data_IF_254133564061
#
_entry.id   IF_254133564061
#
_cell.length_a   1.000
_cell.length_b   1.000
_cell.length_c   1.000
_cell.angle_alpha   90.00
_cell.angle_beta   90.00
_cell.angle_gamma   90.00
#
_symmetry.space_group_name_H-M   'P 1'
#
loop_
_entity.id
_entity.type
_entity.pdbx_description
1 polymer ?
#
# COMPACT_ATOMS: atom_id res chain seq x y z
N UNK A 1 -21.07 10.71 -29.48
CA UNK A 1 -20.42 10.13 -28.33
C UNK A 1 -20.95 10.49 -26.98
N UNK A 2 -21.02 11.68 -26.69
CA UNK A 2 -21.54 12.37 -25.19
C UNK A 2 -22.84 11.88 -25.69
N UNK A 3 -23.91 12.65 -26.38
CA UNK A 3 -25.59 12.11 -26.81
C UNK A 3 -25.80 10.82 -25.99
N UNK A 4 -24.50 9.94 -26.23
CA UNK A 4 -25.19 8.30 -25.97
C UNK A 4 -24.67 7.97 -25.42
N UNK A 5 -23.82 8.84 -24.14
CA UNK A 5 -23.51 8.38 -22.77
C UNK A 5 -24.26 8.87 -21.71
N UNK A 6 -24.79 10.43 -22.30
CA UNK A 6 -26.04 10.67 -21.38
C UNK A 6 -27.48 9.80 -21.85
N UNK A 7 -27.36 8.82 -22.40
CA UNK A 7 -28.60 8.59 -22.44
C UNK A 7 -28.54 7.11 -21.40
N UNK A 8 -27.55 6.81 -21.64
CA UNK A 8 -27.22 5.48 -20.14
C UNK A 8 -27.19 6.12 -19.11
N UNK A 9 -26.48 7.06 -18.82
CA UNK A 9 -26.16 8.17 -17.45
C UNK A 9 -26.36 9.72 -17.83
N UNK A 10 -27.41 10.18 -17.00
CA UNK A 10 -27.80 11.39 -17.04
C UNK A 10 -26.99 12.20 -16.00
N UNK A 11 -25.95 11.58 -15.02
CA UNK A 11 -25.05 12.26 -14.03
C UNK A 11 -23.74 12.03 -14.93
N UNK A 12 -23.49 11.96 -15.47
CA UNK A 12 -21.94 11.85 -16.66
C UNK A 12 -22.16 13.06 -17.05
N UNK A 13 -21.40 13.81 -16.81
CA UNK A 13 -20.46 15.27 -17.89
C UNK A 13 -19.15 14.99 -17.62
N UNK A 14 -18.97 16.10 -19.41
CA UNK A 14 -17.69 16.06 -19.51
C UNK A 14 -17.01 17.23 -18.37
N UNK A 15 -16.24 16.63 -18.36
CA UNK A 15 -15.05 17.72 -16.66
C UNK A 15 -13.77 17.85 -17.29
N UNK A 16 -13.58 17.32 -18.06
CA UNK A 16 -12.29 17.97 -18.67
C UNK A 16 -11.42 16.84 -19.88
N UNK A 17 -10.56 16.96 -20.21
CA UNK A 17 -9.84 16.13 -20.81
C UNK A 17 -8.65 15.38 -20.69
N UNK A 18 -7.85 14.22 -20.64
CA UNK A 18 -6.75 13.66 -20.45
C UNK A 18 -5.83 13.93 -21.75
N UNK A 19 -4.27 13.41 -22.05
CA UNK A 19 -3.84 12.94 -22.76
C UNK A 19 -2.81 12.33 -22.07
N UNK A 20 -2.06 11.45 -23.42
CA UNK A 20 -0.99 10.12 -22.75
C UNK A 20 0.48 10.76 -22.18
N UNK A 21 0.69 11.73 -22.11
CA UNK A 21 2.26 12.52 -21.23
C UNK A 21 3.08 12.34 -22.70
N UNK A 22 4.37 12.60 -22.64
CA UNK A 22 5.28 12.34 -21.42
C UNK A 22 5.25 13.80 -20.85
N UNK A 23 4.81 14.93 -21.20
CA UNK A 23 5.03 16.40 -20.89
C UNK A 23 4.04 16.88 -21.51
N UNK A 24 3.41 17.93 -20.55
CA UNK A 24 3.05 19.33 -21.28
C UNK A 24 3.52 20.12 -22.63
N UNK A 25 2.74 20.22 -23.60
CA UNK A 25 2.95 21.20 -24.94
C UNK A 25 1.94 22.08 -25.26
N UNK A 26 2.85 23.11 -25.86
CA UNK A 26 2.60 24.09 -26.53
C UNK A 26 0.60 24.30 -26.94
N UNK A 27 0.49 23.21 -27.45
CA UNK A 27 -0.63 22.81 -28.60
C UNK A 27 -1.24 22.73 -27.17
N UNK A 28 -1.22 22.25 -25.64
CA UNK A 28 -2.54 21.73 -25.11
C UNK A 28 -3.15 22.90 -24.63
N UNK A 29 -2.60 24.20 -24.60
CA UNK A 29 -3.20 25.46 -24.13
C UNK A 29 -4.40 25.77 -25.36
N UNK A 30 -4.26 25.45 -26.47
CA UNK A 30 -5.18 25.71 -27.70
C UNK A 30 -6.08 24.40 -27.64
N UNK A 31 -5.84 23.40 -27.24
CA UNK A 31 -6.55 22.06 -27.10
C UNK A 31 -7.79 22.34 -25.94
N UNK A 32 -7.10 23.21 -24.85
CA UNK A 32 -7.93 23.23 -23.81
C UNK A 32 -9.09 24.42 -23.93
N UNK A 33 -8.55 25.58 -24.86
CA UNK A 33 -9.46 26.48 -24.95
C UNK A 33 -10.78 25.87 -25.87
N UNK A 34 -10.74 25.14 -26.82
CA UNK A 34 -11.62 24.12 -27.59
C UNK A 34 -12.98 23.65 -26.17
N UNK A 35 -11.83 22.85 -25.69
CA UNK A 35 -12.60 21.79 -24.73
C UNK A 35 -13.55 22.84 -23.50
N UNK A 36 -13.06 24.15 -23.64
CA UNK A 36 -14.03 25.59 -22.63
C UNK A 36 -15.40 25.65 -23.13
N UNK A 37 -15.09 25.33 -24.20
CA UNK A 37 -16.80 25.63 -25.08
C UNK A 37 -17.87 24.83 -24.79
N UNK A 38 -17.66 23.74 -23.95
CA UNK A 38 -18.39 22.47 -23.30
C UNK A 38 -17.96 22.66 -21.83
N UNK A 39 -16.78 22.79 -21.35
CA UNK A 39 -16.41 23.12 -20.13
C UNK A 39 -16.01 24.04 -19.92
N UNK A 40 -16.93 25.36 -19.01
CA UNK A 40 -15.93 26.02 -18.16
C UNK A 40 -14.77 25.65 -17.27
N UNK A 41 -14.80 24.53 -16.30
CA UNK A 41 -13.78 24.44 -15.61
C UNK A 41 -12.77 23.29 -15.86
N UNK A 42 -12.68 23.05 -17.44
CA UNK A 42 -12.00 22.24 -18.00
C UNK A 42 -10.53 22.18 -17.42
N UNK A 43 -10.54 20.83 -16.54
CA UNK A 43 -9.51 19.69 -15.97
C UNK A 43 -8.58 19.37 -16.92
N UNK A 44 -7.04 19.51 -17.20
CA UNK A 44 -6.44 18.59 -18.14
C UNK A 44 -5.59 17.78 -16.56
N UNK A 45 -5.50 16.17 -17.39
CA UNK A 45 -5.23 15.13 -16.69
C UNK A 45 -3.78 14.64 -17.91
N UNK A 46 -2.71 14.57 -16.97
CA UNK A 46 -1.86 13.72 -17.56
C UNK A 46 -1.55 12.26 -17.41
N UNK A 47 -1.71 11.10 -18.20
CA UNK A 47 -1.46 10.17 -17.92
C UNK A 47 -0.59 9.84 -18.41
N UNK A 48 0.81 9.28 -17.52
CA UNK A 48 1.77 8.26 -17.68
C UNK A 48 1.51 6.66 -18.65
N UNK A 49 1.89 6.85 -19.36
CA UNK A 49 1.48 5.12 -19.89
C UNK A 49 2.60 4.39 -19.98
N UNK A 50 3.94 5.12 -19.51
CA UNK A 50 5.22 4.08 -18.74
C UNK A 50 5.02 4.18 -17.37
N UNK A 51 4.80 2.72 -16.92
CA UNK A 51 4.83 2.84 -15.19
C UNK A 51 6.03 2.77 -14.95
N UNK A 52 6.06 4.55 -13.76
CA UNK A 52 7.43 4.65 -13.26
C UNK A 52 7.53 3.96 -11.57
N UNK A 53 8.54 3.37 -11.17
CA UNK A 53 8.49 2.75 -10.09
C UNK A 53 7.97 3.90 -8.74
N UNK A 54 7.94 4.90 -8.97
CA UNK A 54 7.84 5.70 -7.88
C UNK A 54 7.09 7.10 -8.31
N UNK A 55 5.98 7.48 -7.25
CA UNK A 55 5.11 8.46 -7.39
C UNK A 55 3.67 7.64 -8.17
N UNK A 56 2.60 8.70 -8.09
CA UNK A 56 1.23 8.36 -9.20
C UNK A 56 1.31 8.59 -10.71
N UNK A 57 1.06 8.01 -11.78
CA UNK A 57 1.14 8.05 -13.41
C UNK A 57 0.35 9.00 -13.63
N UNK A 58 -0.30 10.01 -12.73
CA UNK A 58 -1.64 11.07 -12.95
C UNK A 58 -0.92 12.36 -12.40
N UNK A 59 -1.08 13.21 -13.39
CA UNK A 59 -1.03 14.65 -12.63
C UNK A 59 -2.02 15.51 -13.43
N UNK A 60 -2.53 16.11 -12.17
CA UNK A 60 -3.44 17.43 -12.53
C UNK A 60 -3.58 18.31 -12.91
N UNK A 61 -3.93 19.49 -14.13
CA UNK A 61 -3.50 20.98 -14.23
C UNK A 61 -4.66 21.47 -14.76
N UNK A 62 -5.16 22.82 -13.98
CA UNK A 62 -5.62 23.67 -14.48
C UNK A 62 -4.99 24.98 -15.59
N UNK A 63 -5.89 25.58 -16.10
CA UNK A 63 -5.44 26.53 -17.17
C UNK A 63 -6.10 27.82 -16.02
N UNK A 64 -4.67 28.62 -15.80
CA UNK A 64 -4.98 29.83 -15.38
C UNK A 64 -4.05 31.06 -15.94
N UNK A 65 -4.63 31.94 -15.79
CA UNK A 65 -4.41 33.45 -16.95
C UNK A 65 -3.37 34.19 -15.70
N UNK A 66 -1.88 33.54 -15.50
CA UNK A 66 -1.20 34.34 -15.22
C UNK A 66 -0.80 35.73 -15.38
N UNK A 67 -0.63 36.92 -14.00
CA UNK A 67 -0.18 37.82 -14.85
C UNK A 67 1.64 37.74 -14.18
N UNK A 68 2.51 38.18 -15.23
CA UNK A 68 3.90 38.08 -14.47
C UNK A 68 4.33 39.48 -13.93
N UNK A 69 4.79 39.67 -12.96
CA UNK A 69 5.24 40.47 -12.15
C UNK A 69 6.30 41.74 -13.24
N UNK A 70 7.29 40.50 -14.38
CA UNK A 70 8.12 41.58 -14.97
C UNK A 70 7.45 41.98 -16.26
N UNK A 71 6.00 42.38 -16.22
CA UNK A 71 5.41 43.25 -16.90
C UNK A 71 5.65 42.76 -18.32
N UNK A 72 5.19 41.43 -18.57
CA UNK A 72 5.56 40.44 -20.05
C UNK A 72 3.33 40.77 -19.97
N UNK A 73 2.97 40.58 -21.26
CA UNK A 73 1.37 39.99 -21.21
C UNK A 73 1.32 39.14 -20.62
N UNK A 74 -0.12 39.01 -19.93
CA UNK A 74 -0.83 37.77 -20.16
C UNK A 74 -0.61 36.87 -20.47
N UNK A 75 0.21 35.58 -19.61
CA UNK A 75 0.09 34.56 -20.34
C UNK A 75 -0.83 33.18 -19.96
N UNK A 76 -1.89 32.22 -20.74
CA UNK A 76 -2.21 31.26 -20.31
C UNK A 76 -1.05 30.27 -19.69
N UNK A 77 -1.14 29.98 -18.35
CA UNK A 77 -0.04 28.92 -18.34
C UNK A 77 -0.96 27.53 -17.62
N UNK A 78 -0.17 26.40 -17.45
CA UNK A 78 -0.85 25.19 -16.36
C UNK A 78 -0.53 25.33 -14.66
N UNK A 79 -1.82 25.60 -14.25
CA UNK A 79 -0.79 25.57 -12.51
C UNK A 79 -1.49 23.62 -12.58
N UNK A 80 -0.21 23.41 -11.92
CA UNK A 80 -0.31 21.86 -11.18
C UNK A 80 -1.47 22.03 -10.16
N UNK A 81 -2.34 21.03 -9.87
CA UNK A 81 -3.48 20.66 -9.01
C UNK A 81 -3.22 19.14 -7.98
N UNK A 82 -3.12 19.32 -7.31
CA UNK A 82 -2.91 17.90 -6.33
C UNK A 82 -4.15 17.08 -6.74
N UNK A 83 -3.52 15.54 -6.92
CA UNK A 83 -4.13 14.61 -7.81
C UNK A 83 -3.80 13.37 -6.97
N UNK A 84 -5.43 12.63 -6.75
CA UNK A 84 -5.19 11.45 -6.24
C UNK A 84 -6.32 10.30 -6.41
N UNK A 85 -5.45 8.98 -6.54
CA UNK A 85 -6.66 8.18 -7.18
C UNK A 85 -7.40 7.38 -6.58
N UNK A 86 -8.70 7.46 -6.37
CA UNK A 86 -9.81 6.97 -5.25
C UNK A 86 -10.30 5.71 -6.24
N UNK A 87 -11.00 4.58 -5.95
CA UNK A 87 -11.93 4.10 -6.33
C UNK A 87 -12.91 3.80 -5.50
N UNK A 88 -14.31 3.65 -6.78
CA UNK A 88 -15.37 2.89 -5.78
C UNK A 88 -15.63 1.86 -5.23
N UNK A 89 -16.72 1.49 -4.87
CA UNK A 89 -16.40 0.08 -3.98
C UNK A 89 -16.87 -1.56 -5.15
N UNK A 90 -17.33 -0.55 -6.18
CA UNK A 90 -17.83 -1.79 -7.34
C UNK A 90 -16.24 -2.47 -7.96
N UNK A 91 -15.75 -1.41 -8.16
CA UNK A 91 -14.05 -1.02 -8.87
C UNK A 91 -12.95 -1.40 -7.60
N UNK A 92 -12.92 -1.38 -6.46
CA UNK A 92 -12.26 -1.75 -5.35
C UNK A 92 -11.97 -2.99 -4.93
N UNK A 93 -13.51 -4.10 -5.34
CA UNK A 93 -13.38 -5.35 -5.74
C UNK A 93 -12.76 -5.69 -6.72
N UNK A 94 -13.28 -5.55 -7.77
CA UNK A 94 -12.50 -5.83 -8.74
C UNK A 94 -11.15 -5.14 -9.19
N UNK A 95 -11.02 -4.43 -8.89
CA UNK A 95 -9.01 -4.35 -8.56
C UNK A 95 -8.31 -5.54 -7.53
N UNK A 96 -8.69 -5.74 -6.54
CA UNK A 96 -8.96 -6.50 -5.38
C UNK A 96 -8.60 -7.65 -5.88
N UNK A 97 -9.84 -7.96 -6.77
CA UNK A 97 -9.74 -9.39 -7.13
C UNK A 97 -8.63 -9.54 -8.25
N UNK A 98 -8.20 -8.51 -9.48
CA UNK A 98 -7.06 -8.75 -10.42
C UNK A 98 -5.92 -8.87 -9.68
N UNK A 99 -5.84 -8.48 -8.77
CA UNK A 99 -4.54 -7.89 -7.98
C UNK A 99 -4.20 -9.20 -6.90
N UNK A 100 -4.76 -10.39 -6.78
CA UNK A 100 -4.88 -11.31 -6.02
C UNK A 100 -3.50 -12.15 -5.83
N UNK A 101 -2.97 -12.13 -7.23
CA UNK A 101 -1.81 -13.14 -7.86
C UNK A 101 -0.67 -11.79 -7.18
N UNK A 102 -0.51 -10.72 -7.00
CA UNK A 102 0.49 -9.52 -6.89
C UNK A 102 0.89 -9.17 -5.63
N UNK A 103 -0.64 -8.98 -5.09
CA UNK A 103 -0.50 -8.06 -3.69
C UNK A 103 -0.63 -9.27 -2.51
N UNK A 104 0.89 -9.18 -1.81
CA UNK A 104 1.31 -9.93 -0.51
C UNK A 104 0.12 -8.99 0.29
N UNK A 105 -1.19 -9.28 0.57
CA UNK A 105 -1.97 -8.99 1.57
C UNK A 105 -1.72 -9.50 3.10
N UNK A 106 -0.58 -9.99 3.22
CA UNK A 106 0.11 -10.91 4.19
C UNK A 106 1.12 -9.91 4.89
N UNK A 107 1.34 -8.66 4.30
CA UNK A 107 1.79 -7.53 4.87
C UNK A 107 1.94 -7.22 6.25
N UNK A 108 2.04 -7.03 7.33
CA UNK A 108 2.11 -6.67 8.26
C UNK A 108 2.09 -5.09 8.37
N UNK A 109 0.97 -4.58 9.26
CA UNK A 109 1.03 -2.95 9.75
C UNK A 109 2.21 -2.11 9.76
N UNK A 110 3.35 -2.99 10.70
CA UNK A 110 4.35 -2.07 10.47
C UNK A 110 5.18 -2.23 9.08
N UNK A 111 5.70 -3.39 8.23
CA UNK A 111 6.25 -3.34 7.13
C UNK A 111 5.62 -2.48 6.45
N UNK A 112 4.49 -2.16 6.00
CA UNK A 112 3.58 -1.33 5.50
C UNK A 112 4.36 0.14 5.39
N UNK A 113 3.97 0.11 7.25
CA UNK A 113 4.34 1.34 7.34
C UNK A 113 6.42 2.49 7.11
N UNK A 114 6.88 1.07 7.21
CA UNK A 114 8.26 1.10 6.72
C UNK A 114 8.77 1.40 5.56
N UNK A 115 7.39 0.70 4.74
CA UNK A 115 8.11 0.95 3.21
C UNK A 115 7.65 1.87 2.76
N UNK A 116 6.26 2.40 3.29
CA UNK A 116 5.79 4.20 3.06
C UNK A 116 6.87 5.04 3.63
N UNK A 117 7.73 4.97 4.53
CA UNK A 117 8.76 5.75 4.87
C UNK A 117 9.85 5.88 4.07
N UNK A 118 10.59 4.76 3.24
CA UNK A 118 11.58 4.10 2.53
C UNK A 118 11.17 4.67 1.29
N UNK A 119 9.86 5.08 0.77
CA UNK A 119 8.97 5.88 -0.36
C UNK A 119 9.00 6.81 -0.21
N UNK A 120 8.52 7.43 0.83
CA UNK A 120 8.62 8.79 1.28
C UNK A 120 10.37 9.58 1.02
N UNK A 121 11.09 9.15 1.58
CA UNK A 121 12.48 9.21 1.32
C UNK A 121 12.91 9.00 -0.19
N UNK A 122 12.61 8.28 -0.54
CA UNK A 122 12.76 8.01 -2.18
C UNK A 122 12.38 9.11 -2.77
N UNK A 123 10.98 9.51 -2.54
CA UNK A 123 9.70 10.32 -3.18
C UNK A 123 10.39 11.53 -3.10
N UNK A 124 11.13 12.00 -2.21
CA UNK A 124 12.37 13.65 -1.66
C UNK A 124 13.03 13.57 -2.23
N UNK A 125 13.86 12.44 -2.88
CA UNK A 125 15.42 12.49 -3.35
C UNK A 125 15.25 13.23 -4.61
N UNK A 126 13.78 12.62 -5.35
CA UNK A 126 13.29 12.50 -6.59
C UNK A 126 13.11 14.40 -6.80
N UNK A 127 12.47 14.55 -6.36
CA UNK A 127 12.33 16.34 -6.24
C UNK A 127 13.14 17.47 -5.90
N UNK A 128 14.06 16.69 -4.70
CA UNK A 128 15.66 17.58 -4.34
C UNK A 128 15.96 17.91 -5.93
N UNK A 129 15.89 16.56 -6.53
CA UNK A 129 16.72 16.40 -7.56
C UNK A 129 16.22 17.13 -8.84
N UNK A 130 14.75 17.17 -8.92
CA UNK A 130 14.32 18.00 -10.32
C UNK A 130 14.42 19.60 -9.99
N UNK A 131 14.53 19.87 -8.44
CA UNK A 131 14.75 21.26 -7.99
C UNK A 131 16.03 21.89 -8.59
N UNK A 132 17.30 20.83 -8.21
CA UNK A 132 18.57 20.91 -8.67
C UNK A 132 19.11 21.35 -10.01
N UNK A 133 18.08 19.98 -10.50
CA UNK A 133 18.01 20.30 -12.21
C UNK A 133 17.47 21.72 -13.12
N UNK A 134 16.59 22.06 -12.16
CA UNK A 134 15.58 22.96 -12.74
C UNK A 134 16.73 24.62 -12.09
N UNK A 135 17.40 24.79 -11.28
CA UNK A 135 18.72 25.85 -10.76
C UNK A 135 19.43 25.87 -12.00
N UNK A 136 19.56 24.54 -12.03
CA UNK A 136 21.10 24.58 -13.10
C UNK A 136 20.69 25.35 -14.14
N UNK A 137 19.35 24.69 -14.95
CA UNK A 137 19.36 25.25 -16.24
C UNK A 137 18.75 26.77 -16.00
N UNK A 138 18.46 27.17 -15.34
CA UNK A 138 18.25 28.71 -14.57
C UNK A 138 19.87 29.28 -14.53
N UNK A 139 20.27 28.64 -14.08
CA UNK A 139 22.08 29.16 -13.81
C UNK A 139 22.40 29.37 -15.20
N UNK A 140 22.57 27.93 -15.77
CA UNK A 140 23.18 28.51 -17.21
C UNK A 140 22.32 29.68 -18.47
N UNK A 141 21.30 30.26 -18.08
CA UNK A 141 20.77 30.65 -18.67
C UNK A 141 19.31 30.23 -20.16
N UNK A 142 19.17 28.43 -19.87
CA UNK A 142 18.49 28.04 -20.68
C UNK A 142 17.13 28.41 -20.87
N UNK A 143 16.81 28.66 -19.51
CA UNK A 143 15.09 29.13 -18.91
C UNK A 143 15.15 30.13 -18.12
N UNK A 144 14.25 31.19 -18.45
CA UNK A 144 13.36 32.13 -18.03
C UNK A 144 13.76 32.09 -16.38
N UNK A 145 14.29 32.72 -15.74
CA UNK A 145 13.99 32.78 -14.06
C UNK A 145 12.20 32.99 -14.15
N UNK A 146 11.26 32.24 -13.02
CA UNK A 146 10.55 32.15 -12.61
C UNK A 146 10.83 32.42 -11.17
N UNK A 147 10.33 33.79 -10.69
CA UNK A 147 10.62 34.59 -9.69
C UNK A 147 9.87 33.79 -8.07
N UNK A 148 8.23 33.41 -8.74
CA UNK A 148 7.31 32.43 -7.69
C UNK A 148 7.78 31.27 -6.96
N UNK A 149 8.81 30.98 -7.56
CA UNK A 149 9.65 29.43 -7.39
C UNK A 149 10.71 29.23 -6.75
N UNK A 150 11.39 30.63 -7.08
CA UNK A 150 12.75 31.08 -5.83
C UNK A 150 12.13 31.70 -4.92
N UNK A 151 11.11 32.16 -4.86
CA UNK A 151 10.23 32.58 -3.40
C UNK A 151 9.82 31.87 -2.88
N UNK A 152 9.54 30.35 -3.17
CA UNK A 152 8.75 29.44 -2.42
C UNK A 152 10.36 28.61 -1.96
N UNK A 153 11.30 28.65 -2.45
CA UNK A 153 12.32 27.77 -2.31
C UNK A 153 13.51 28.63 -1.39
N UNK A 154 13.23 29.34 -1.48
CA UNK A 154 13.91 30.51 -0.26
C UNK A 154 12.64 30.47 1.03
N UNK A 155 11.79 30.29 0.71
CA UNK A 155 10.87 30.37 2.28
C UNK A 155 11.01 28.47 2.82
N UNK A 156 11.49 28.03 2.03
CA UNK A 156 11.84 26.08 2.51
C UNK A 156 12.95 26.06 3.33
N UNK A 157 13.90 27.04 2.61
CA UNK A 157 15.36 27.28 3.28
C UNK A 157 15.33 27.95 4.69
N UNK A 158 14.39 28.63 4.78
CA UNK A 158 14.02 30.06 5.68
C UNK A 158 13.38 28.78 7.10
N UNK A 159 12.42 27.69 6.47
CA UNK A 159 11.29 27.23 7.61
C UNK A 159 12.45 25.97 7.85
N UNK A 160 13.27 25.56 7.32
CA UNK A 160 14.09 24.46 8.02
C UNK A 160 14.72 24.51 9.43
N UNK A 161 13.87 23.54 10.04
CA UNK A 161 13.95 23.25 11.75
C UNK A 161 15.80 23.40 11.69
N UNK A 162 15.94 24.38 12.80
CA UNK A 162 17.28 23.90 13.61
C UNK A 162 16.87 22.81 14.84
N UNK A 163 17.54 21.95 14.28
CA UNK A 163 17.58 20.03 15.13
C UNK A 163 18.51 20.19 16.36
N UNK A 164 19.32 21.11 16.73
CA UNK A 164 20.32 21.39 17.61
C UNK A 164 20.16 22.18 18.34
N UNK A 165 18.32 22.87 18.67
CA UNK A 165 17.84 23.76 19.78
C UNK A 165 17.42 22.67 21.62
N UNK A 166 18.72 23.30 21.87
CA UNK A 166 18.90 22.66 23.43
C UNK A 166 17.48 21.81 23.71
N UNK A 167 16.19 22.91 23.74
CA UNK A 167 14.83 22.46 23.93
C UNK A 167 14.16 21.19 23.29
N UNK A 168 14.43 21.45 21.42
CA UNK A 168 14.32 20.03 20.86
C UNK A 168 14.40 19.12 20.62
N UNK A 169 16.17 18.86 21.86
CA UNK A 169 16.99 17.75 22.33
C UNK A 169 16.12 17.52 22.96
N UNK A 170 15.67 18.27 23.92
CA UNK A 170 14.92 17.59 25.49
C UNK A 170 13.48 17.21 25.66
N UNK A 171 12.99 17.70 24.33
CA UNK A 171 10.99 17.60 23.96
C UNK A 171 11.61 15.97 23.39
N UNK A 172 12.62 15.98 22.66
CA UNK A 172 12.68 14.90 21.98
C UNK A 172 13.07 13.63 22.50
N UNK A 173 13.79 13.74 23.66
CA UNK A 173 14.31 12.62 24.98
C UNK A 173 13.30 12.47 25.34
N UNK A 174 12.42 13.21 25.87
CA UNK A 174 10.81 13.07 26.62
C UNK A 174 9.81 12.06 25.62
N UNK A 175 9.75 12.82 24.90
CA UNK A 175 8.96 11.82 23.94
C UNK A 175 9.77 10.54 23.61
N UNK A 176 10.52 9.85 23.02
CA UNK A 176 11.11 8.96 23.39
C UNK A 176 11.16 7.89 24.42
N UNK A 177 11.27 8.74 25.35
CA UNK A 177 11.29 7.83 26.59
C UNK A 177 9.98 7.37 26.84
N UNK A 178 8.45 8.45 26.85
CA UNK A 178 7.18 8.04 26.85
C UNK A 178 7.18 6.79 25.96
N UNK A 179 7.49 7.21 24.31
CA UNK A 179 7.18 6.12 23.29
C UNK A 179 7.66 4.83 23.63
N UNK A 180 8.95 4.51 24.79
CA UNK A 180 9.89 3.46 24.76
C UNK A 180 8.75 2.62 26.06
N UNK A 181 8.16 3.20 27.01
CA UNK A 181 7.44 2.89 28.03
C UNK A 181 6.32 1.78 27.47
N UNK A 182 5.81 2.56 26.68
CA UNK A 182 4.66 2.06 25.26
C UNK A 182 4.89 1.19 25.29
N UNK A 183 5.85 0.65 24.17
CA UNK A 183 6.75 -0.35 23.75
C UNK A 183 7.15 -1.59 24.46
N UNK A 184 7.55 -1.18 25.80
CA UNK A 184 7.39 -2.08 26.72
C UNK A 184 6.26 -3.07 27.27
N UNK A 185 5.59 -1.96 28.04
CA UNK A 185 4.09 -2.72 28.54
C UNK A 185 4.17 -3.49 27.46
N UNK A 186 3.66 -3.10 25.87
CA UNK A 186 2.92 -3.98 25.19
C UNK A 186 3.60 -5.37 24.70
N UNK A 187 4.91 -4.92 24.79
CA UNK A 187 6.13 -6.05 24.98
C UNK A 187 5.61 -7.12 26.25
N UNK A 188 5.43 -6.88 27.26
CA UNK A 188 5.14 -7.36 28.57
C UNK A 188 3.93 -8.38 28.39
N UNK A 189 2.88 -7.69 28.05
CA UNK A 189 1.73 -8.17 27.82
C UNK A 189 1.61 -9.48 26.79
N UNK A 190 2.12 -9.07 25.45
CA UNK A 190 2.76 -10.23 24.56
C UNK A 190 3.33 -11.27 24.94
N UNK A 191 4.26 -11.18 25.83
CA UNK A 191 4.74 -12.07 26.62
C UNK A 191 3.96 -13.01 27.34
N UNK A 192 2.80 -12.48 28.34
CA UNK A 192 1.84 -13.23 29.23
C UNK A 192 1.32 -14.09 28.23
N UNK A 193 0.10 -13.43 27.41
CA UNK A 193 -0.16 -13.44 26.12
C UNK A 193 0.37 -14.96 25.61
N UNK A 194 1.50 -14.82 25.25
CA UNK A 194 2.06 -16.06 24.48
C UNK A 194 2.24 -16.99 25.13
N UNK A 195 2.59 -16.91 26.88
CA UNK A 195 2.55 -17.89 27.89
C UNK A 195 1.73 -18.45 28.03
N UNK A 196 0.44 -17.49 28.12
CA UNK A 196 -0.98 -18.53 28.02
C UNK A 196 -1.37 -19.64 27.22
N UNK A 197 -0.97 -19.13 26.13
CA UNK A 197 -1.01 -20.07 24.60
C UNK A 197 -0.42 -21.19 24.66
N UNK A 198 1.40 -21.10 25.37
CA UNK A 198 1.91 -21.90 25.20
C UNK A 198 1.41 -23.57 26.17
N UNK A 199 0.98 -22.52 27.54
CA UNK A 199 0.45 -23.53 28.69
C UNK A 199 -0.95 -24.22 27.78
N UNK A 200 -1.66 -23.92 26.93
CA UNK A 200 -2.50 -23.90 26.15
C UNK A 200 -2.55 -25.44 25.31
N UNK A 201 -1.51 -24.97 24.78
CA UNK A 201 -0.86 -25.89 23.93
C UNK A 201 -0.53 -27.35 24.18
N UNK A 202 0.41 -26.57 25.27
CA UNK A 202 1.00 -27.92 25.98
C UNK A 202 -0.09 -28.74 26.66
N UNK A 203 -1.12 -28.37 27.29
CA UNK A 203 -2.70 -29.53 28.28
C UNK A 203 -2.84 -29.88 26.71
N UNK A 204 -3.18 -29.09 25.23
CA UNK A 204 -3.72 -29.64 23.93
C UNK A 204 -3.19 -30.82 23.65
N UNK A 205 -1.48 -30.64 23.71
CA UNK A 205 -1.14 -31.74 23.46
C UNK A 205 -0.43 -32.62 24.48
N UNK A 206 -0.93 -32.91 25.33
CA UNK A 206 -0.58 -33.86 26.52
C UNK A 206 -1.66 -34.82 26.25
N UNK A 207 -3.09 -33.93 26.03
CA UNK A 207 -4.14 -34.96 25.90
C UNK A 207 -4.61 -35.55 25.06
N UNK A 208 -3.99 -34.75 23.62
CA UNK A 208 -3.68 -35.83 22.74
C UNK A 208 -3.16 -36.72 22.65
N UNK A 209 -1.70 -37.03 23.12
CA UNK A 209 -0.96 -37.66 23.33
C UNK A 209 -1.43 -38.89 24.15
N UNK A 210 -2.34 -38.26 25.45
CA UNK A 210 -2.95 -39.77 25.94
C UNK A 210 -4.03 -40.41 25.61
N UNK A 211 -4.54 -39.82 24.58
CA UNK A 211 -6.14 -40.31 23.47
C UNK A 211 -5.02 -41.02 22.43
N UNK A 212 -4.11 -40.53 21.85
CA UNK A 212 -4.00 -41.19 20.86
C UNK A 212 -3.06 -42.62 21.65
N UNK A 213 -2.27 -42.68 23.00
CA UNK A 213 -1.85 -43.66 23.40
C UNK A 213 -3.28 -44.91 23.80
N UNK A 214 -3.82 -44.02 24.07
CA UNK A 214 -5.66 -44.83 24.68
C UNK A 214 -5.61 -46.07 23.74
N UNK A 215 -6.05 -44.43 22.45
CA UNK A 215 -6.51 -45.82 20.79
C UNK A 215 -5.43 -47.01 20.37
N UNK A 216 -4.09 -46.50 20.62
CA UNK A 216 -3.17 -47.55 20.66
C UNK A 216 -2.97 -48.87 21.32
N UNK A 217 -3.64 -48.80 22.18
CA UNK A 217 -3.72 -49.95 23.38
C UNK A 217 -4.91 -50.49 23.29
N UNK A 218 -6.01 -49.88 22.95
CA UNK A 218 -7.43 -50.51 22.48
C UNK A 218 -7.29 -51.47 21.65
N UNK A 219 -6.63 -50.72 20.20
CA UNK A 219 -6.18 -51.41 19.00
C UNK A 219 -5.11 -52.49 19.05
N UNK A 220 -4.49 -52.83 20.29
CA UNK A 220 -3.16 -53.35 20.19
C UNK A 220 -4.24 -54.96 21.25
N UNK A 221 -5.31 -54.74 21.93
CA UNK A 221 -6.33 -55.43 22.77
C UNK A 221 -7.09 -56.32 21.82
N UNK A 222 -7.86 -55.34 20.66
CA UNK A 222 -8.64 -56.03 19.92
C UNK A 222 -7.65 -56.67 18.99
N UNK A 223 -6.01 -56.69 18.55
CA UNK A 223 -5.36 -57.67 17.87
C UNK A 223 -5.15 -58.78 18.91
N UNK A 224 -5.06 -58.63 19.98
CA UNK A 224 -4.63 -60.05 20.63
C UNK A 224 -6.03 -61.18 20.64
N UNK A 225 -7.31 -60.06 20.83
CA UNK A 225 -8.33 -60.51 21.02
C UNK A 225 -8.85 -61.47 19.63
N UNK A 226 -8.50 -61.03 18.75
CA UNK A 226 -8.45 -61.61 17.25
C UNK A 226 -7.85 -62.99 16.87
N UNK A 227 -6.45 -62.43 17.51
CA UNK A 227 -5.07 -63.95 17.55
C UNK A 227 -5.91 -64.87 18.59
N UNK A 228 -5.99 -65.01 20.18
CA UNK A 228 -6.72 -65.55 20.68
C UNK A 228 -7.78 -66.39 19.88
N UNK A 229 -9.09 -65.61 19.52
CA UNK A 229 -10.29 -66.68 18.46
C UNK A 229 -9.51 -66.90 17.57
N UNK A 230 -8.78 -66.82 16.58
CA UNK A 230 -7.95 -67.66 15.55
C UNK A 230 -7.58 -68.77 16.17
N UNK A 231 -6.94 -68.88 17.48
CA UNK A 231 -6.01 -70.47 18.52
C UNK A 231 -6.87 -71.03 18.64
N UNK A 232 -7.98 -70.56 19.08
CA UNK A 232 -9.65 -71.79 19.72
C UNK A 232 -10.08 -71.95 18.21
N UNK A 233 -10.27 -71.04 17.05
CA UNK A 233 -10.60 -71.95 16.13
C UNK A 233 -9.67 -72.78 15.31
N UNK A 234 -8.17 -72.74 15.37
CA UNK A 234 -7.21 -73.86 15.20
C UNK A 234 -7.07 -74.76 16.26
N UNK A 235 -7.50 -74.79 17.10
CA UNK A 235 -7.48 -76.30 18.07
C UNK A 235 -8.70 -76.62 18.35
N UNK A 236 -9.93 -76.54 18.19
CA UNK A 236 -11.24 -77.07 17.66
C UNK A 236 -10.94 -77.87 16.04
N UNK A 237 -10.38 -77.06 15.53
CA UNK A 237 -9.72 -78.02 14.47
C UNK A 237 -9.34 -79.37 14.51
N UNK A 238 -8.45 -79.20 15.63
CA UNK A 238 -7.38 -80.32 15.98
C UNK A 238 -7.77 -81.19 16.83
N UNK A 239 -9.05 -81.11 17.42
CA UNK A 239 -9.68 -81.87 18.03
C UNK A 239 -10.75 -82.58 17.23
N UNK A 240 -11.66 -82.10 16.45
CA UNK A 240 -12.43 -82.59 15.46
C UNK A 240 -11.46 -83.63 14.31
N UNK A 241 -10.02 -83.45 14.21
CA UNK A 241 -9.70 -84.02 13.59
C UNK A 241 -8.54 -85.46 14.33
N UNK A 242 -9.01 -85.53 15.83
CA UNK A 242 -8.34 -86.57 16.63
C UNK A 242 -9.50 -87.62 16.80
N UNK A 243 -10.75 -86.71 16.64
CA UNK A 243 -11.82 -88.09 16.89
C UNK A 243 -12.68 -88.41 15.57
N UNK A 244 -11.74 -88.46 14.46
CA UNK A 244 -11.71 -88.95 13.16
C UNK A 244 -11.10 -90.30 12.51
N UNK A 245 -9.97 -90.73 13.85
CA UNK A 245 -9.07 -91.99 13.86
C UNK A 245 -9.46 -92.80 14.46
#
# INVERSE_FOLDING_TARGET
MYGMFKKVNARERIVGWYHTGPKLHKNDIAINELMKRYCSNSVLVIIDVKPKDLGLPTEGYISVEEVHDDGTPTSKTFEHVTSEIGAEEAEEVGVEHLLRDIKDTTVGTLSQRITNQVHGLKGLNSKLLDIRSYLEKVAVGKLPINHQIIYQLQDVFNLLPDVNLQEFVKAFYLKTNDQMVVVYLASLIRSVVALHNLINNKIANRDAEKKEGQEKEESKKERKDEKEKEKEKGEAKKEEKKEKK
#
